data_IF_497539340585
#
_entry.id   IF_497539340585
#
_cell.length_a   1.000
_cell.length_b   1.000
_cell.length_c   1.000
_cell.angle_alpha   90.00
_cell.angle_beta   90.00
_cell.angle_gamma   90.00
#
_symmetry.space_group_name_H-M   'P 1'
#
loop_
_entity.id
_entity.type
_entity.pdbx_description
1 polymer ?
#
# COMPACT_ATOMS: atom_id res chain seq x y z
N UNK A 1 10.65 -5.33 -30.45
CA UNK A 1 9.74 -4.06 -29.51
C UNK A 1 8.68 -4.88 -29.02
N UNK A 2 9.16 -4.75 -27.37
CA UNK A 2 8.22 -5.12 -26.58
C UNK A 2 7.54 -4.43 -26.20
N UNK A 3 6.01 -4.36 -26.75
CA UNK A 3 4.94 -3.05 -26.75
C UNK A 3 5.41 -2.36 -25.17
N UNK A 4 5.41 -0.97 -25.06
CA UNK A 4 5.47 -0.64 -24.11
C UNK A 4 4.46 -0.65 -22.64
N UNK A 5 4.73 -1.62 -21.93
CA UNK A 5 3.85 -2.39 -20.92
C UNK A 5 3.02 -1.50 -20.10
N UNK A 6 1.24 -2.34 -20.46
CA UNK A 6 0.05 -1.35 -20.07
C UNK A 6 0.97 -2.06 -18.45
N UNK A 7 0.58 -0.58 -17.80
CA UNK A 7 0.99 -0.77 -16.01
C UNK A 7 -0.37 -1.35 -15.49
N UNK A 8 -0.24 -2.46 -14.51
CA UNK A 8 -1.11 -2.77 -13.50
C UNK A 8 -1.72 -1.75 -12.91
N UNK A 9 -2.84 -1.07 -12.91
CA UNK A 9 -3.66 -0.29 -12.05
C UNK A 9 -4.54 -1.19 -11.17
N UNK A 10 -4.99 -0.64 -10.37
CA UNK A 10 -6.39 -1.44 -9.14
C UNK A 10 -7.66 -1.40 -9.93
N UNK A 11 -7.73 -0.79 -11.29
CA UNK A 11 -8.64 -1.23 -12.18
C UNK A 11 -8.39 -2.61 -12.90
N UNK A 12 -6.81 -2.65 -13.69
CA UNK A 12 -6.94 -3.94 -14.25
C UNK A 12 -5.70 -4.94 -13.34
N UNK A 13 -5.57 -4.47 -12.46
CA UNK A 13 -4.99 -5.57 -11.26
C UNK A 13 -5.98 -6.94 -11.26
N UNK A 14 -5.20 -8.77 -11.56
CA UNK A 14 -5.74 -9.28 -11.32
C UNK A 14 -6.18 -9.47 -9.72
N UNK A 15 -7.29 -9.94 -9.68
CA UNK A 15 -8.13 -10.23 -8.14
C UNK A 15 -8.09 -11.42 -7.90
N UNK A 16 -7.81 -12.09 -7.04
CA UNK A 16 -7.80 -13.67 -6.74
C UNK A 16 -7.91 -13.72 -5.07
N UNK A 17 -9.19 -14.67 -5.33
CA UNK A 17 -10.30 -14.83 -3.43
C UNK A 17 -11.73 -15.42 -4.25
N UNK A 18 -12.27 -15.79 -3.59
CA UNK A 18 -13.82 -16.23 -3.35
C UNK A 18 -14.54 -14.88 -3.09
N UNK A 19 -14.56 -13.79 -2.59
CA UNK A 19 -15.06 -12.90 -2.46
C UNK A 19 -14.71 -11.50 -3.40
N UNK A 20 -16.00 -10.88 -3.99
CA UNK A 20 -15.59 -9.57 -4.66
C UNK A 20 -14.71 -8.56 -4.18
N UNK A 21 -14.04 -7.81 -4.90
CA UNK A 21 -13.76 -6.54 -3.98
C UNK A 21 -14.92 -5.44 -3.92
N UNK A 22 -15.26 -5.33 -3.12
CA UNK A 22 -16.27 -3.68 -2.52
C UNK A 22 -15.79 -2.60 -3.02
N UNK A 23 -16.66 -1.47 -3.19
CA UNK A 23 -16.34 -0.58 -3.09
C UNK A 23 -15.51 0.26 -2.33
N UNK A 24 -15.35 -0.03 -0.95
CA UNK A 24 -14.67 0.08 0.21
C UNK A 24 -13.12 -0.64 0.01
N UNK A 25 -12.95 -1.56 -0.51
CA UNK A 25 -12.25 -2.05 -0.73
C UNK A 25 -11.07 -2.06 -1.53
N UNK A 26 -11.70 -1.27 -2.64
CA UNK A 26 -11.07 0.04 -4.05
C UNK A 26 -10.64 1.06 -3.58
N UNK A 27 -11.18 1.62 -2.18
CA UNK A 27 -10.81 3.13 -2.03
C UNK A 27 -9.72 2.87 -1.16
N UNK A 28 -10.02 2.10 -0.12
CA UNK A 28 -9.00 1.61 0.70
C UNK A 28 -7.48 1.11 0.08
N UNK A 29 -7.78 0.32 -0.76
CA UNK A 29 -6.38 -0.30 -1.33
C UNK A 29 -5.82 1.16 -2.62
N UNK A 30 -6.89 1.85 -2.98
CA UNK A 30 -5.78 2.76 -3.66
C UNK A 30 -5.02 3.90 -2.86
N UNK A 31 -5.44 3.98 -1.82
CA UNK A 31 -5.01 4.64 -0.76
C UNK A 31 -4.04 3.95 0.22
N UNK A 32 -3.84 3.11 0.07
CA UNK A 32 -2.43 1.69 0.35
C UNK A 32 -1.35 1.74 -0.90
N UNK A 33 -2.22 1.95 -1.56
CA UNK A 33 -1.26 1.51 -3.27
C UNK A 33 -0.21 2.70 -2.74
N UNK A 34 -1.03 4.41 -2.64
CA UNK A 34 -0.67 5.57 -2.95
C UNK A 34 0.12 5.83 -2.01
N UNK A 35 0.31 5.77 -0.79
CA UNK A 35 1.34 5.58 0.69
C UNK A 35 2.46 4.45 -0.06
N UNK A 36 2.05 3.35 -0.58
CA UNK A 36 3.08 2.54 -0.43
C UNK A 36 4.02 3.02 -1.68
N UNK A 37 3.77 3.85 -2.83
CA UNK A 37 4.23 4.38 -3.71
C UNK A 37 5.12 5.34 -3.49
N UNK A 38 4.56 6.27 -2.49
CA UNK A 38 5.39 7.84 -1.98
C UNK A 38 6.71 7.21 -1.37
N UNK A 39 6.62 6.33 -0.04
CA UNK A 39 7.19 5.48 0.62
C UNK A 39 8.67 4.96 0.07
N UNK A 40 8.20 4.41 -1.48
CA UNK A 40 9.00 3.34 -2.40
C UNK A 40 9.90 4.35 -3.22
N UNK A 41 10.73 4.86 -2.70
CA UNK A 41 11.91 5.88 -3.42
C UNK A 41 13.13 5.77 -3.21
N UNK A 42 14.03 6.25 -4.73
CA UNK A 42 15.32 5.77 -4.48
C UNK A 42 16.03 6.79 -3.69
N UNK A 43 15.39 7.37 -2.92
CA UNK A 43 15.73 8.74 -2.07
C UNK A 43 16.58 7.60 -0.45
N UNK A 44 16.20 6.48 -0.62
CA UNK A 44 16.78 5.61 0.62
C UNK A 44 17.72 5.31 0.00
N UNK A 45 19.22 4.97 1.26
CA UNK A 45 20.23 4.33 1.01
C UNK A 45 20.46 3.09 0.17
N UNK A 46 19.74 2.41 0.73
CA UNK A 46 19.00 1.17 0.10
C UNK A 46 17.61 0.81 -0.12
N UNK A 47 17.29 0.23 -1.48
CA UNK A 47 15.62 0.00 -1.43
C UNK A 47 15.21 -0.67 -0.43
N UNK A 48 14.44 -0.09 0.89
CA UNK A 48 14.00 -0.78 1.92
C UNK A 48 12.44 -1.40 1.37
N UNK A 49 12.41 -2.44 1.92
CA UNK A 49 10.73 -3.23 1.97
C UNK A 49 10.04 -2.39 2.82
N UNK A 50 8.82 -2.06 2.00
CA UNK A 50 8.27 -1.26 2.51
C UNK A 50 6.55 -2.45 2.72
N UNK A 51 6.36 -1.99 4.00
CA UNK A 51 4.85 -2.03 4.09
C UNK A 51 3.55 -1.57 4.71
N UNK A 52 3.17 -0.98 3.98
CA UNK A 52 1.53 -0.11 4.34
C UNK A 52 0.31 -0.96 5.17
N UNK A 53 -0.25 -0.98 6.19
CA UNK A 53 -1.16 -1.00 6.68
C UNK A 53 -2.07 -0.36 6.35
N UNK A 54 -3.93 -0.48 5.90
CA UNK A 54 -4.98 0.68 5.67
C UNK A 54 -6.07 0.46 6.26
N UNK A 55 -6.41 1.10 6.64
CA UNK A 55 -8.20 1.25 6.53
C UNK A 55 -8.75 2.01 7.30
N UNK A 56 -10.41 1.80 6.23
CA UNK A 56 -10.81 3.44 6.35
C UNK A 56 -10.31 4.19 5.51
N UNK A 57 -9.43 4.55 4.58
CA UNK A 57 -8.94 5.23 3.79
C UNK A 57 -7.17 5.90 4.74
N UNK A 58 -7.27 5.42 5.68
CA UNK A 58 -6.38 6.12 6.91
C UNK A 58 -5.27 4.95 7.36
N UNK A 59 -3.95 5.04 7.10
CA UNK A 59 -3.02 4.24 7.56
C UNK A 59 -2.78 4.15 9.01
N UNK A 60 -3.15 3.00 9.34
CA UNK A 60 -3.01 2.57 10.99
C UNK A 60 -1.56 1.92 10.90
N UNK A 61 -0.80 1.32 10.07
CA UNK A 61 0.31 1.27 10.02
C UNK A 61 1.18 1.89 8.65
N UNK A 62 2.76 2.46 8.81
CA UNK A 62 3.39 2.32 7.14
C UNK A 62 5.02 2.33 8.37
N UNK A 63 5.69 1.52 7.38
CA UNK A 63 7.26 1.30 7.57
C UNK A 63 7.96 0.78 6.70
N UNK A 64 9.26 1.01 7.16
CA UNK A 64 10.52 0.68 6.52
C UNK A 64 11.16 -0.58 7.08
N UNK A 65 11.45 -1.65 6.48
CA UNK A 65 12.60 -2.43 7.23
C UNK A 65 13.97 -3.04 5.54
N UNK A 66 14.80 -3.55 6.71
CA UNK A 66 15.76 -4.21 5.96
C UNK A 66 15.58 -5.46 5.09
N UNK A 67 14.15 -6.43 5.97
CA UNK A 67 13.68 -7.48 5.71
C UNK A 67 12.09 -7.13 5.64
N UNK A 68 11.40 -7.61 4.68
CA UNK A 68 9.94 -7.92 4.18
C UNK A 68 9.19 -7.83 5.61
N UNK A 69 9.64 -9.27 6.32
CA UNK A 69 9.08 -9.06 7.70
C UNK A 69 9.09 -8.35 8.83
N UNK A 70 10.35 -7.55 8.70
CA UNK A 70 10.53 -5.80 9.57
C UNK A 70 9.84 -5.22 9.52
N UNK A 71 9.86 -4.94 8.02
CA UNK A 71 8.76 -3.92 7.60
C UNK A 71 7.20 -3.83 8.22
N UNK A 72 6.95 -5.30 8.00
CA UNK A 72 5.15 -5.32 8.17
C UNK A 72 5.75 -5.23 9.82
N UNK A 73 6.13 -6.23 10.61
CA UNK A 73 6.08 -6.47 12.00
C UNK A 73 6.14 -4.88 12.86
N UNK A 74 6.83 -4.28 12.34
CA UNK A 74 7.06 -2.41 12.35
C UNK A 74 5.75 -1.63 12.11
N UNK A 75 5.38 -1.83 11.03
CA UNK A 75 3.77 -1.28 10.58
C UNK A 75 2.87 -1.92 11.52
N UNK A 76 2.43 -2.97 11.66
CA UNK A 76 1.47 -3.62 12.56
C UNK A 76 2.05 -3.30 14.08
N UNK A 77 2.89 -3.00 14.92
CA UNK A 77 2.78 -2.38 16.00
C UNK A 77 2.78 -0.95 16.05
N UNK A 78 2.47 -0.39 15.18
CA UNK A 78 2.09 1.14 14.90
C UNK A 78 0.73 0.97 15.66
N UNK A 79 -0.24 0.25 15.64
CA UNK A 79 -1.44 -0.13 15.49
C UNK A 79 -2.42 -1.36 15.67
N UNK A 80 -2.10 -2.08 16.27
CA UNK A 80 -2.65 -3.74 15.75
C UNK A 80 -3.99 -3.74 16.01
N UNK A 81 -4.69 -3.29 16.89
CA UNK A 81 -6.13 -3.04 17.22
C UNK A 81 -6.80 -2.72 15.51
N UNK A 82 -6.41 -1.59 14.99
CA UNK A 82 -6.92 -1.14 13.67
C UNK A 82 -6.60 -1.81 12.46
N UNK A 83 -5.77 -2.36 12.92
CA UNK A 83 -5.21 -3.56 11.18
C UNK A 83 -5.81 -4.72 11.40
N UNK A 84 -6.67 -5.08 12.36
CA UNK A 84 -7.68 -6.41 12.13
C UNK A 84 -8.58 -5.64 10.69
N UNK A 85 -8.58 -6.62 9.57
CA UNK A 85 -9.35 -6.21 8.77
C UNK A 85 -8.98 -5.36 7.50
N UNK A 86 -8.06 -4.88 7.80
CA UNK A 86 -7.48 -3.95 6.99
C UNK A 86 -6.48 -4.55 5.45
N UNK A 87 -6.12 -3.51 4.93
CA UNK A 87 -5.30 -3.48 3.34
C UNK A 87 -4.25 -3.70 3.90
N UNK A 88 -3.56 -4.30 3.14
CA UNK A 88 -2.05 -4.16 3.07
C UNK A 88 -1.25 -4.43 1.97
N UNK A 89 -0.13 -3.48 1.42
CA UNK A 89 0.61 -3.58 0.68
C UNK A 89 2.17 -3.38 1.18
N UNK A 90 2.66 -4.31 -0.25
CA UNK A 90 3.98 -4.44 0.14
C UNK A 90 4.68 -3.79 -1.58
N UNK A 91 5.85 -3.45 -1.46
CA UNK A 91 6.43 -3.09 -2.92
C UNK A 91 7.50 -4.20 -3.86
N UNK A 92 7.62 -4.86 -2.39
CA UNK A 92 8.38 -6.26 -3.17
C UNK A 92 7.46 -7.52 -3.61
N UNK A 93 7.98 -8.63 -4.14
CA UNK A 93 7.27 -10.10 -4.02
C UNK A 93 7.12 -10.20 -2.98
N UNK A 94 6.00 -10.88 -2.56
CA UNK A 94 5.61 -11.61 -0.97
C UNK A 94 6.19 -12.81 -0.81
N UNK A 95 7.08 -12.39 0.13
CA UNK A 95 7.93 -13.48 0.83
C UNK A 95 7.61 -14.57 2.09
N UNK A 96 7.82 -15.53 1.85
CA UNK A 96 7.17 -16.80 2.78
C UNK A 96 7.36 -16.75 4.45
N UNK A 97 8.33 -15.85 4.19
CA UNK A 97 8.23 -15.55 5.89
C UNK A 97 7.39 -14.50 6.24
N UNK A 98 7.42 -13.50 5.60
CA UNK A 98 5.93 -12.60 5.78
C UNK A 98 4.53 -12.93 5.30
N UNK A 99 4.35 -13.88 4.80
CA UNK A 99 3.46 -14.41 4.61
C UNK A 99 2.63 -15.63 5.44
N UNK A 100 4.10 -15.64 6.63
CA UNK A 100 3.70 -17.26 7.58
C UNK A 100 3.51 -15.71 8.78
N UNK A 101 4.43 -15.05 9.20
CA UNK A 101 3.96 -13.81 10.35
C UNK A 101 2.40 -13.21 10.33
N UNK A 102 1.91 -13.15 8.88
CA UNK A 102 0.59 -12.60 8.76
C UNK A 102 -0.71 -13.59 8.66
N UNK A 103 -0.27 -15.01 8.98
CA UNK A 103 -1.29 -15.70 9.11
C UNK A 103 -2.57 -15.62 10.87
N UNK A 104 -1.70 -14.80 11.75
CA UNK A 104 -3.02 -14.57 12.91
C UNK A 104 -3.82 -13.17 12.87
N UNK A 105 -3.08 -12.43 11.72
CA UNK A 105 -3.78 -11.39 11.39
C UNK A 105 -5.24 -11.79 10.62
N UNK A 106 -6.13 -11.17 10.76
CA UNK A 106 -7.08 -11.12 9.72
C UNK A 106 -7.15 -9.60 8.24
N UNK A 107 -6.84 -10.19 7.59
CA UNK A 107 -6.69 -8.95 6.52
C UNK A 107 -7.96 -9.42 4.70
N UNK A 108 -8.76 -8.34 4.18
CA UNK A 108 -9.10 -8.53 3.60
C UNK A 108 -8.38 -8.34 2.15
N UNK A 109 -7.57 -7.47 2.42
CA UNK A 109 -7.19 -7.55 0.57
C UNK A 109 -5.62 -7.41 0.55
N UNK A 110 -4.77 -7.89 0.06
CA UNK A 110 -3.31 -8.42 0.23
C UNK A 110 -2.65 -7.52 -1.43
N UNK A 111 -1.75 -6.84 -1.30
CA UNK A 111 -1.39 -6.40 -2.71
C UNK A 111 -0.32 -6.30 -2.33
N UNK A 112 1.00 -7.42 -4.00
CA UNK A 112 2.32 -7.02 -3.61
C UNK A 112 2.31 -7.51 -5.46
N UNK A 113 3.46 -7.12 -5.42
CA UNK A 113 3.69 -7.51 -7.27
C UNK A 113 4.12 -8.78 -7.88
N UNK A 114 4.24 -9.74 -6.77
CA UNK A 114 4.36 -10.98 -7.36
C UNK A 114 3.85 -11.85 -6.07
N UNK A 115 3.27 -12.69 -6.01
CA UNK A 115 3.41 -14.05 -5.13
C UNK A 115 4.06 -15.53 -5.88
N UNK A 116 5.05 -16.24 -5.20
CA UNK A 116 5.51 -17.15 -5.16
C UNK A 116 4.05 -18.42 -4.95
N UNK A 117 4.42 -19.40 -5.33
CA UNK A 117 3.40 -20.73 -5.36
C UNK A 117 3.57 -21.08 -3.13
N UNK A 118 4.28 -20.91 -2.61
CA UNK A 118 4.32 -21.36 -1.39
C UNK A 118 3.44 -20.23 -0.50
N UNK A 119 3.99 -18.44 -0.40
CA UNK A 119 3.71 -17.38 -0.11
C UNK A 119 1.92 -17.52 -0.85
N UNK A 120 1.50 -17.74 -1.76
CA UNK A 120 0.32 -17.60 -2.09
C UNK A 120 -0.35 -18.76 -1.25
N UNK A 121 0.02 -20.26 -1.53
CA UNK A 121 -0.62 -20.80 -0.50
C UNK A 121 -1.59 -20.73 0.62
N UNK A 122 0.34 -19.77 1.48
CA UNK A 122 -0.51 -19.94 2.61
C UNK A 122 -1.60 -18.19 2.90
N UNK A 123 -1.41 -17.52 1.76
CA UNK A 123 -1.95 -16.40 2.35
C UNK A 123 -3.49 -16.78 1.82
N UNK A 124 -3.67 -17.45 0.88
CA UNK A 124 -4.78 -18.00 0.65
C UNK A 124 -5.58 -19.17 0.92
N UNK A 125 -4.97 -19.59 1.93
CA UNK A 125 -5.19 -20.35 2.94
C UNK A 125 -6.69 -19.40 3.71
N UNK A 126 -6.70 -18.31 3.89
CA UNK A 126 -8.17 -17.37 4.32
C UNK A 126 -8.92 -17.37 3.65
N UNK A 127 -10.20 -18.02 3.62
CA UNK A 127 -11.21 -18.10 2.62
C UNK A 127 -11.73 -16.33 2.32
N UNK A 128 -11.81 -15.61 3.54
CA UNK A 128 -12.11 -14.29 3.03
C UNK A 128 -11.41 -13.04 2.67
N UNK A 129 -10.04 -13.34 2.00
CA UNK A 129 -9.11 -12.74 1.81
C UNK A 129 -8.65 -12.55 0.14
N UNK A 130 -8.81 -11.76 -0.35
CA UNK A 130 -8.16 -11.21 -1.66
C UNK A 130 -6.79 -11.22 -1.68
N UNK A 131 -5.88 -11.37 -2.88
CA UNK A 131 -4.93 -10.41 -3.24
C UNK A 131 -4.83 -9.99 -4.40
N UNK A 132 -3.92 -9.18 -4.69
CA UNK A 132 -4.15 -7.98 -5.63
C UNK A 132 -2.67 -8.49 -6.67
N UNK A 133 -2.44 -8.99 -7.88
CA UNK A 133 -0.99 -8.97 -8.21
C UNK A 133 -1.07 -7.24 -8.81
N UNK A 134 0.12 -6.94 -8.40
CA UNK A 134 -0.22 -4.87 -8.66
C UNK A 134 1.00 -4.60 -9.33
N UNK A 135 1.74 -4.21 -10.25
CA UNK A 135 2.85 -4.02 -10.73
C UNK A 135 3.53 -3.13 -9.28
N UNK A 136 5.37 -3.37 -9.28
CA UNK A 136 5.96 -2.77 -8.39
C UNK A 136 5.62 -1.52 -7.96
N UNK A 137 5.49 -0.92 -6.91
CA UNK A 137 5.19 0.41 -6.56
C UNK A 137 6.69 1.46 -6.47
N UNK A 138 7.72 0.53 -7.15
CA UNK A 138 9.22 1.15 -7.11
C UNK A 138 9.01 1.63 -8.62
N UNK A 139 8.52 0.62 -9.70
CA UNK A 139 8.08 1.56 -10.84
C UNK A 139 7.00 2.66 -10.95
N UNK A 140 7.32 3.78 -10.63
CA UNK A 140 6.69 4.98 -10.64
C UNK A 140 6.05 5.17 -12.31
N UNK A 141 5.01 5.00 -12.28
CA UNK A 141 3.71 5.82 -12.89
C UNK A 141 4.26 7.29 -12.65
N UNK A 142 4.36 7.50 -14.54
CA UNK A 142 4.75 8.86 -14.85
C UNK A 142 4.23 9.77 -13.82
N UNK A 143 5.08 10.90 -13.51
CA UNK A 143 4.64 11.39 -12.53
C UNK A 143 3.24 12.27 -11.84
N UNK A 144 2.71 11.99 -10.61
CA UNK A 144 1.68 12.27 -10.03
C UNK A 144 1.16 13.59 -10.40
N UNK A 145 1.99 14.58 -11.43
CA UNK A 145 1.89 15.76 -11.86
C UNK A 145 0.35 16.31 -12.34
N UNK A 146 -0.17 15.31 -12.46
CA UNK A 146 -1.65 15.64 -13.33
C UNK A 146 -3.13 15.19 -12.79
N UNK A 147 -2.81 13.99 -11.64
CA UNK A 147 -3.54 13.39 -11.43
C UNK A 147 -5.18 14.39 -10.80
N UNK A 148 -6.20 14.91 -11.76
CA UNK A 148 -7.34 15.33 -11.59
C UNK A 148 -8.22 15.07 -10.52
N UNK A 149 -8.12 15.53 -9.07
CA UNK A 149 -8.93 14.66 -8.06
C UNK A 149 -10.47 15.36 -8.53
N UNK A 150 -11.28 14.27 -8.74
CA UNK A 150 -12.96 15.39 -8.99
C UNK A 150 -14.15 14.71 -7.31
N UNK A 151 -14.03 15.28 -7.22
CA UNK A 151 -15.39 15.41 -5.69
C UNK A 151 -17.06 15.74 -6.42
N UNK A 152 -17.72 14.60 -6.36
CA UNK A 152 -19.26 15.15 -7.22
C UNK A 152 -19.65 16.23 -5.79
N UNK A 153 -20.63 17.46 -6.24
CA UNK A 153 -21.29 17.85 -5.61
C UNK A 153 -22.81 17.97 -6.07
N UNK A 154 -23.66 18.44 -5.40
CA UNK A 154 -24.87 18.46 -6.04
C UNK A 154 -25.01 19.72 -6.90
N UNK A 155 -25.45 19.08 -8.09
CA UNK A 155 -25.63 19.77 -9.61
C UNK A 155 -23.83 19.71 -10.13
N UNK A 156 -23.04 19.08 -9.44
CA UNK A 156 -21.52 19.56 -10.59
C UNK A 156 -20.52 18.58 -10.03
N UNK A 157 -19.35 18.93 -10.27
CA UNK A 157 -17.99 18.49 -9.61
C UNK A 157 -16.66 19.54 -8.80
N UNK A 158 -16.54 19.27 -8.57
CA UNK A 158 -15.73 19.84 -7.74
C UNK A 158 -13.94 19.08 -8.43
N UNK A 159 -12.77 19.68 -9.49
CA UNK A 159 -11.87 19.66 -10.17
C UNK A 159 -11.01 20.35 -9.78
N UNK A 160 -9.94 19.52 -8.77
CA UNK A 160 -8.13 20.06 -8.49
C UNK A 160 -7.44 19.33 -9.22
N UNK A 161 -6.38 19.85 -9.55
CA UNK A 161 -5.06 18.92 -9.42
C UNK A 161 -4.37 18.36 -8.61
N UNK A 162 -4.35 17.19 -7.78
CA UNK A 162 -3.74 17.08 -7.05
C UNK A 162 -1.93 17.24 -6.65
N UNK A 163 -1.66 18.26 -5.93
CA UNK A 163 -0.33 18.63 -5.78
C UNK A 163 0.37 18.09 -4.77
N UNK A 164 1.63 17.03 -4.83
CA UNK A 164 2.26 16.67 -3.70
C UNK A 164 2.41 17.80 -2.86
N UNK A 165 2.41 17.30 -1.47
CA UNK A 165 2.53 18.41 -0.16
C UNK A 165 4.29 18.35 -0.14
N UNK A 166 4.28 19.57 -0.56
CA UNK A 166 6.05 20.21 -0.22
C UNK A 166 6.01 20.69 1.14
N UNK A 167 6.79 19.65 1.72
CA UNK A 167 7.41 19.73 3.79
C UNK A 167 8.83 20.11 3.43
N UNK A 168 8.78 21.21 3.78
CA UNK A 168 10.44 22.25 4.14
C UNK A 168 10.47 21.72 5.00
N UNK A 169 11.34 20.77 5.50
CA UNK A 169 11.83 19.90 6.70
C UNK A 169 13.10 21.10 7.10
N UNK A 170 13.48 22.01 6.19
CA UNK A 170 14.53 22.83 7.22
C UNK A 170 13.83 24.32 8.28
N UNK A 171 12.37 24.41 7.63
CA UNK A 171 11.35 24.59 8.23
C UNK A 171 10.89 24.62 9.56
N UNK A 172 10.51 22.88 9.61
CA UNK A 172 10.15 22.40 10.48
C UNK A 172 10.59 23.21 11.99
N UNK A 173 9.43 22.91 12.81
CA UNK A 173 9.88 23.45 13.81
C UNK A 173 9.37 22.10 14.98
N UNK A 174 10.00 21.30 16.09
CA UNK A 174 9.69 20.34 17.04
C UNK A 174 8.84 21.34 18.15
N UNK A 175 7.37 21.00 17.89
CA UNK A 175 6.47 21.37 18.80
C UNK A 175 6.00 20.53 20.34
N UNK A 176 6.52 19.24 19.86
CA UNK A 176 6.28 18.60 21.39
C UNK A 176 7.37 18.67 22.20
N UNK A 177 7.27 18.18 23.25
CA UNK A 177 8.15 18.15 24.64
C UNK A 177 9.36 16.86 24.10
N UNK A 178 9.01 16.29 23.10
CA UNK A 178 9.84 15.14 23.13
C UNK A 178 9.92 15.06 21.88
N UNK A 179 11.42 15.42 21.27
CA UNK A 179 11.60 15.76 19.61
C UNK A 179 11.16 14.24 18.90
N UNK A 180 11.44 13.98 17.41
CA UNK A 180 11.29 13.25 16.85
C UNK A 180 12.78 12.69 16.90
N UNK A 181 12.97 10.69 16.61
CA UNK A 181 13.94 10.37 16.43
C UNK A 181 14.55 10.23 15.13
#
# INVERSE_FOLDING_TARGET
PKAAGLHTTLVTAKVEGEKPMSYNNYSDADATLRLCRALSTDEWPATPHVCIIVKHNNPCGAALGTTQVEAYEAALASDPESAFGSIICFNEPLEVDTAKAMEPLFIEVLMAPYYNEEAKAIVMAKKNRRILTIDSPNNRLAPLERILVRKPIEGGWLVQTEEPPVIDWEKAKVATTIAPT
#
